data_IF_639755983447
#
_entry.id   IF_639755983447
#
_cell.length_a   1.000
_cell.length_b   1.000
_cell.length_c   1.000
_cell.angle_alpha   90.00
_cell.angle_beta   90.00
_cell.angle_gamma   90.00
#
_symmetry.space_group_name_H-M   'P 1'
#
loop_
_entity.id
_entity.type
_entity.pdbx_description
1 polymer ?
#
# COMPACT_ATOMS: atom_id res chain seq x y z
N UNK A 1 80.35 12.52 31.24
CA UNK A 1 80.28 13.57 32.41
C UNK A 1 80.44 15.27 31.68
N UNK A 2 79.45 15.83 31.22
CA UNK A 2 77.85 16.57 31.68
C UNK A 2 76.99 16.04 30.36
N UNK A 3 76.03 16.25 30.55
CA UNK A 3 74.74 16.23 29.15
C UNK A 3 74.55 17.93 29.44
N UNK A 4 74.50 18.14 28.20
CA UNK A 4 73.74 19.44 27.69
C UNK A 4 72.27 19.48 27.50
N UNK A 5 71.12 19.51 28.05
CA UNK A 5 69.94 19.07 27.81
C UNK A 5 69.69 20.65 26.89
N UNK A 6 69.48 20.99 25.91
CA UNK A 6 68.69 21.70 24.84
C UNK A 6 67.03 22.38 25.72
N UNK A 7 66.97 22.98 26.26
CA UNK A 7 65.86 24.61 25.75
C UNK A 7 64.57 24.29 25.30
N UNK A 8 63.99 23.24 25.07
CA UNK A 8 62.72 22.59 24.38
C UNK A 8 61.58 22.43 25.37
N UNK A 9 61.82 22.75 26.53
CA UNK A 9 60.76 21.85 27.30
C UNK A 9 59.66 23.26 28.03
N UNK A 10 60.47 24.71 28.14
CA UNK A 10 59.76 25.89 28.62
C UNK A 10 58.79 26.55 28.23
N UNK A 11 58.91 26.39 26.87
CA UNK A 11 57.23 27.17 25.67
C UNK A 11 55.91 26.05 26.26
N UNK A 12 55.89 24.95 26.48
CA UNK A 12 55.23 24.32 26.65
C UNK A 12 54.21 24.52 27.72
N UNK A 13 55.08 24.57 28.70
CA UNK A 13 54.22 24.67 30.26
C UNK A 13 53.11 26.17 30.66
N UNK A 14 53.85 27.03 29.65
CA UNK A 14 53.24 28.55 29.94
C UNK A 14 51.91 28.65 28.81
N UNK A 15 52.16 28.00 27.79
CA UNK A 15 50.97 28.06 26.53
C UNK A 15 49.56 27.35 27.37
N UNK A 16 49.67 26.24 27.74
CA UNK A 16 48.58 25.44 28.17
C UNK A 16 47.63 26.08 29.56
N UNK A 17 48.11 26.74 30.47
CA UNK A 17 47.40 27.11 31.75
C UNK A 17 46.64 28.64 30.89
N UNK A 18 46.86 29.43 30.78
CA UNK A 18 46.49 30.27 29.57
C UNK A 18 45.27 29.92 28.69
N UNK A 19 45.09 28.71 27.98
CA UNK A 19 44.10 28.61 27.29
C UNK A 19 42.91 28.04 28.01
N UNK A 20 43.58 27.16 29.59
CA UNK A 20 42.50 26.47 29.84
C UNK A 20 41.54 27.59 30.70
N UNK A 21 42.53 29.11 30.92
CA UNK A 21 41.47 30.19 31.97
C UNK A 21 40.99 30.70 30.75
N UNK A 22 41.44 30.76 29.34
CA UNK A 22 40.66 31.54 28.60
C UNK A 22 39.27 30.81 28.03
N UNK A 23 39.64 29.52 27.93
CA UNK A 23 37.87 28.61 28.00
C UNK A 23 37.93 28.38 29.18
N UNK A 24 37.80 28.90 30.21
CA UNK A 24 36.61 28.82 31.60
C UNK A 24 36.33 30.08 31.07
N UNK A 25 37.05 31.22 30.82
CA UNK A 25 36.64 32.78 30.33
C UNK A 25 35.32 33.29 29.96
N UNK A 26 35.48 32.24 28.22
CA UNK A 26 34.42 32.52 27.17
C UNK A 26 33.65 31.61 26.90
N UNK A 27 32.33 31.13 27.23
CA UNK A 27 31.38 29.65 26.90
C UNK A 27 30.91 30.35 25.68
N UNK A 28 30.65 30.30 24.57
CA UNK A 28 29.65 31.07 23.78
C UNK A 28 28.38 29.45 23.66
N UNK A 29 27.45 29.67 23.56
CA UNK A 29 26.30 28.61 23.42
C UNK A 29 25.54 29.35 22.20
N UNK A 30 25.17 28.86 21.09
CA UNK A 30 24.51 29.32 20.49
C UNK A 30 23.27 28.86 19.47
N UNK A 31 21.89 28.78 19.76
CA UNK A 31 20.73 27.88 18.83
C UNK A 31 20.11 28.43 18.17
N UNK A 32 20.06 28.39 16.78
CA UNK A 32 19.39 28.89 16.10
C UNK A 32 18.13 27.81 15.27
N UNK A 33 17.21 28.30 15.32
CA UNK A 33 16.10 27.49 15.01
C UNK A 33 14.92 28.19 14.15
N UNK A 34 14.57 27.86 13.17
CA UNK A 34 13.42 28.06 12.36
C UNK A 34 11.70 27.18 11.99
N UNK A 35 11.09 28.01 12.80
CA UNK A 35 9.68 26.71 12.92
C UNK A 35 8.73 27.78 12.45
N UNK A 36 8.04 27.21 10.93
CA UNK A 36 6.97 28.01 10.60
C UNK A 36 7.35 29.23 10.28
N UNK A 37 8.52 29.68 9.28
CA UNK A 37 9.15 31.12 9.42
C UNK A 37 9.37 31.73 10.41
N UNK A 38 9.31 31.83 11.73
CA UNK A 38 9.91 32.09 12.66
C UNK A 38 10.99 31.98 13.25
N UNK A 39 12.28 32.94 13.03
CA UNK A 39 13.19 32.56 13.60
C UNK A 39 14.21 32.81 15.11
N UNK A 40 14.00 31.39 16.21
CA UNK A 40 14.27 31.61 16.93
C UNK A 40 16.19 31.57 17.13
N UNK A 41 16.65 32.57 17.90
CA UNK A 41 18.24 32.91 18.20
C UNK A 41 17.75 32.93 19.34
N UNK A 42 19.03 32.00 20.39
CA UNK A 42 18.90 31.95 21.61
C UNK A 42 20.47 32.03 21.96
N UNK A 43 21.13 32.54 22.54
CA UNK A 43 22.76 33.17 22.89
C UNK A 43 22.87 33.15 24.01
N UNK A 44 23.69 32.47 24.79
CA UNK A 44 24.44 32.20 26.03
C UNK A 44 25.75 32.50 25.87
N UNK A 45 26.28 33.71 26.92
CA UNK A 45 27.46 33.98 26.57
C UNK A 45 28.05 34.12 28.49
N UNK A 46 28.99 33.48 28.70
CA UNK A 46 29.74 33.13 29.82
C UNK A 46 31.20 34.32 29.61
N UNK A 47 31.14 35.89 29.85
CA UNK A 47 32.42 36.55 30.34
C UNK A 47 32.77 37.03 31.31
N UNK A 48 34.18 36.20 31.54
CA UNK A 48 34.64 36.14 33.11
C UNK A 48 33.54 36.55 34.34
N UNK A 49 32.85 35.21 34.04
CA UNK A 49 31.79 34.85 35.25
C UNK A 49 30.65 35.46 35.14
N UNK A 50 30.41 36.56 34.32
CA UNK A 50 29.23 37.34 34.06
C UNK A 50 28.26 36.33 32.77
N UNK A 51 27.24 36.09 33.22
CA UNK A 51 26.21 35.19 32.55
C UNK A 51 25.25 36.18 32.22
N UNK A 52 25.40 36.47 30.63
CA UNK A 52 24.87 37.02 29.69
C UNK A 52 23.54 35.96 28.77
N UNK A 53 21.99 35.92 28.54
CA UNK A 53 21.59 35.31 28.14
C UNK A 53 20.71 36.50 27.37
N UNK A 54 20.79 36.33 25.68
CA UNK A 54 20.25 36.64 24.99
C UNK A 54 19.10 36.17 24.12
N UNK A 55 17.84 36.16 24.11
CA UNK A 55 16.78 35.25 23.65
C UNK A 55 16.08 36.57 22.51
N UNK A 56 16.16 36.24 20.95
CA UNK A 56 15.74 37.11 20.11
C UNK A 56 14.83 36.17 19.21
N UNK A 57 13.72 36.32 18.70
CA UNK A 57 12.52 36.23 18.03
C UNK A 57 12.88 37.01 16.73
N UNK A 58 12.88 36.09 15.20
CA UNK A 58 13.04 37.43 14.17
C UNK A 58 14.07 38.43 14.51
N UNK A 59 15.18 38.29 14.91
CA UNK A 59 16.19 39.10 15.37
C UNK A 59 15.93 40.60 16.15
N UNK A 60 14.58 40.47 16.79
CA UNK A 60 14.40 41.20 18.12
C UNK A 60 14.00 40.70 19.41
N UNK A 61 15.12 41.31 20.36
CA UNK A 61 15.08 41.20 21.71
C UNK A 61 13.88 40.79 22.10
N UNK A 62 13.91 39.84 22.93
CA UNK A 62 12.65 39.59 23.81
C UNK A 62 12.68 38.70 25.29
N UNK A 63 12.10 38.76 26.34
CA UNK A 63 12.15 38.29 27.45
C UNK A 63 12.34 36.62 27.22
N UNK A 64 12.39 35.80 28.24
CA UNK A 64 12.50 34.49 28.19
C UNK A 64 11.19 34.06 27.98
N UNK A 65 10.27 34.10 28.79
CA UNK A 65 9.06 33.73 29.20
C UNK A 65 8.29 33.81 27.75
N UNK A 66 8.46 35.26 27.34
CA UNK A 66 8.01 35.36 25.63
C UNK A 66 8.48 34.49 24.86
N UNK A 67 9.99 34.30 24.73
CA UNK A 67 10.31 33.32 23.57
C UNK A 67 9.99 31.89 24.14
N UNK A 68 10.23 31.40 25.35
CA UNK A 68 9.24 30.07 25.58
C UNK A 68 8.12 30.25 24.93
N UNK A 69 7.22 31.14 25.24
CA UNK A 69 5.80 30.55 25.01
C UNK A 69 5.35 30.95 23.42
N UNK A 70 6.42 31.61 22.65
CA UNK A 70 6.09 31.61 21.20
C UNK A 70 6.81 30.38 20.40
N UNK A 71 7.95 29.84 21.17
CA UNK A 71 8.70 28.76 20.76
C UNK A 71 7.77 28.13 20.78
N UNK A 72 6.91 27.44 22.09
CA UNK A 72 5.98 26.29 22.14
C UNK A 72 4.78 26.29 21.49
N UNK A 73 4.23 27.66 21.24
CA UNK A 73 3.01 27.81 20.34
C UNK A 73 3.65 27.68 19.06
N UNK A 74 4.71 27.79 18.41
CA UNK A 74 5.17 27.61 16.74
C UNK A 74 5.39 26.30 16.89
N UNK A 75 5.99 25.20 17.88
CA UNK A 75 6.23 23.82 17.54
C UNK A 75 4.64 23.07 17.63
N UNK A 76 3.74 23.39 18.41
CA UNK A 76 2.53 23.11 18.38
C UNK A 76 2.15 23.40 17.17
N UNK A 77 1.96 24.36 16.66
CA UNK A 77 0.86 25.10 15.34
C UNK A 77 1.64 24.17 13.93
N UNK A 78 2.99 24.12 14.05
CA UNK A 78 3.51 22.87 13.23
C UNK A 78 3.22 21.65 13.68
N UNK A 79 3.39 20.92 14.18
CA UNK A 79 2.88 19.70 14.70
C UNK A 79 1.27 19.75 14.14
N UNK A 80 0.55 20.42 14.67
CA UNK A 80 -0.80 20.58 13.94
C UNK A 80 -1.32 20.34 12.30
N UNK A 81 0.08 21.05 11.72
CA UNK A 81 -0.40 21.19 10.39
C UNK A 81 0.41 19.91 9.81
N UNK A 82 1.15 18.91 10.79
CA UNK A 82 1.77 18.14 9.98
C UNK A 82 0.54 16.43 10.32
N UNK A 83 0.94 16.89 11.54
CA UNK A 83 -0.79 15.78 11.45
C UNK A 83 -1.99 15.66 10.57
N UNK A 84 -2.34 17.17 10.29
CA UNK A 84 -3.34 17.42 9.48
C UNK A 84 -3.21 16.72 7.96
N UNK A 85 -1.70 17.22 7.49
CA UNK A 85 -1.26 16.94 6.08
C UNK A 85 -1.18 15.13 6.10
N UNK A 86 -0.34 14.98 7.01
CA UNK A 86 -0.42 13.08 7.68
C UNK A 86 -1.98 12.64 7.31
N UNK A 87 -2.82 13.22 8.09
CA UNK A 87 -4.05 12.16 7.68
C UNK A 87 -4.51 13.00 5.96
N UNK A 88 -4.11 13.71 6.13
CA UNK A 88 -5.04 14.44 4.60
C UNK A 88 -4.45 13.35 3.39
N UNK A 89 -2.94 12.98 3.21
CA UNK A 89 -1.87 11.72 2.65
C UNK A 89 -2.77 10.14 3.01
N UNK A 90 -2.65 10.30 4.19
CA UNK A 90 -3.82 8.77 4.81
C UNK A 90 -4.93 8.43 4.18
N UNK A 91 -5.85 9.42 4.05
CA UNK A 91 -6.88 9.35 3.79
C UNK A 91 -7.05 9.17 2.02
N UNK A 92 -6.23 10.02 1.34
CA UNK A 92 -6.32 10.14 -0.09
C UNK A 92 -5.61 8.71 -0.38
N UNK A 93 -4.52 8.22 -0.02
CA UNK A 93 -3.80 6.62 -0.34
C UNK A 93 -4.80 5.39 0.49
N UNK A 94 -5.80 5.48 1.53
CA UNK A 94 -6.59 4.91 1.24
C UNK A 94 -8.08 5.16 0.39
N UNK A 95 -8.19 6.19 -0.35
CA UNK A 95 -9.08 6.23 -1.26
C UNK A 95 -8.61 5.79 -2.65
N UNK A 96 -7.06 5.63 -2.93
CA UNK A 96 -6.78 5.33 -4.13
C UNK A 96 -6.35 3.68 -4.18
N UNK A 97 -6.01 3.38 -2.99
CA UNK A 97 -5.86 2.02 -2.34
C UNK A 97 -7.15 1.43 -3.00
N UNK A 98 -8.25 1.92 -2.06
CA UNK A 98 -9.89 1.00 -2.35
C UNK A 98 -10.12 1.04 -3.56
N UNK A 99 -9.97 2.08 -4.67
CA UNK A 99 -10.34 2.20 -6.18
C UNK A 99 -9.53 1.22 -6.73
N UNK A 100 -8.13 1.21 -6.38
CA UNK A 100 -7.28 -0.03 -7.02
C UNK A 100 -7.74 -1.42 -6.75
N UNK A 101 -8.18 -1.68 -5.99
CA UNK A 101 -8.93 -2.92 -5.28
C UNK A 101 -10.22 -3.08 -5.95
N UNK A 102 -10.85 -2.30 -6.24
CA UNK A 102 -12.16 -2.23 -6.97
C UNK A 102 -11.97 -2.67 -8.29
N UNK A 103 -10.80 -2.03 -8.99
CA UNK A 103 -10.95 -1.97 -10.38
C UNK A 103 -10.12 -3.45 -10.54
N UNK A 104 -9.52 -4.21 -9.84
CA UNK A 104 -8.75 -5.32 -9.84
C UNK A 104 -10.21 -6.64 -9.63
N UNK A 105 -10.77 -6.40 -8.79
CA UNK A 105 -11.96 -7.13 -8.76
C UNK A 105 -12.70 -7.42 -9.70
N UNK A 106 -13.50 -6.01 -10.56
CA UNK A 106 -13.72 -6.19 -11.70
C UNK A 106 -12.97 -6.64 -12.60
N UNK A 107 -11.85 -6.63 -12.79
CA UNK A 107 -11.25 -7.05 -14.27
C UNK A 107 -11.23 -8.94 -13.80
N UNK A 108 -11.40 -9.30 -12.80
CA UNK A 108 -11.13 -10.39 -12.40
C UNK A 108 -12.79 -11.52 -12.28
N UNK A 109 -13.52 -10.62 -12.14
CA UNK A 109 -14.69 -11.03 -12.36
C UNK A 109 -15.32 -10.73 -13.71
N UNK A 110 -14.71 -10.26 -14.42
CA UNK A 110 -14.79 -9.84 -15.47
C UNK A 110 -14.34 -11.21 -16.79
N UNK A 111 -12.93 -11.48 -16.08
CA UNK A 111 -12.13 -12.71 -16.88
C UNK A 111 -12.89 -14.02 -16.14
N UNK A 112 -13.25 -14.29 -15.13
CA UNK A 112 -14.12 -15.68 -14.39
C UNK A 112 -15.29 -15.80 -15.77
N UNK A 113 -16.20 -14.51 -15.63
CA UNK A 113 -17.21 -14.31 -16.48
C UNK A 113 -17.12 -15.20 -17.65
N UNK A 114 -16.06 -14.72 -18.86
CA UNK A 114 -15.45 -15.10 -19.65
C UNK A 114 -15.32 -16.48 -19.93
N UNK A 115 -14.45 -16.88 -18.78
CA UNK A 115 -14.18 -18.49 -18.88
C UNK A 115 -15.45 -19.18 -18.92
N UNK A 116 -15.95 -18.88 -17.96
CA UNK A 116 -17.98 -19.71 -18.21
C UNK A 116 -17.99 -19.23 -19.33
N UNK A 117 -18.53 -18.36 -20.09
CA UNK A 117 -18.97 -18.68 -21.20
C UNK A 117 -18.28 -19.43 -22.32
N UNK A 118 -16.73 -19.25 -22.40
CA UNK A 118 -16.08 -20.21 -23.11
C UNK A 118 -16.19 -21.69 -22.61
N UNK A 119 -16.09 -22.13 -21.54
CA UNK A 119 -16.91 -23.79 -20.98
C UNK A 119 -18.17 -23.67 -21.26
N UNK A 120 -19.05 -22.91 -21.39
CA UNK A 120 -20.71 -23.13 -21.93
C UNK A 120 -20.92 -23.22 -23.32
N UNK A 121 -19.76 -22.07 -24.11
CA UNK A 121 -19.94 -22.34 -25.70
C UNK A 121 -19.31 -23.73 -26.11
N UNK A 122 -18.44 -24.20 -25.36
CA UNK A 122 -17.76 -25.63 -25.67
C UNK A 122 -18.92 -26.60 -25.61
N UNK A 123 -19.25 -26.73 -24.42
CA UNK A 123 -20.32 -27.62 -24.06
C UNK A 123 -21.94 -27.32 -24.87
N UNK A 124 -22.11 -26.17 -25.76
CA UNK A 124 -22.77 -26.30 -26.42
C UNK A 124 -22.68 -27.07 -28.03
N UNK A 125 -21.30 -27.28 -27.88
CA UNK A 125 -21.12 -28.37 -28.89
C UNK A 125 -21.87 -29.13 -29.58
N UNK A 126 -22.53 -29.86 -30.46
CA UNK A 126 -23.63 -30.72 -30.83
C UNK A 126 -23.19 -32.18 -30.35
N UNK A 127 -22.23 -31.94 -30.43
CA UNK A 127 -21.11 -33.38 -30.11
C UNK A 127 -21.69 -34.19 -28.94
N UNK A 128 -21.06 -33.07 -28.29
CA UNK A 128 -21.88 -33.41 -26.51
C UNK A 128 -23.26 -33.56 -26.42
N UNK A 129 -23.89 -33.52 -27.11
CA UNK A 129 -25.62 -33.73 -26.34
C UNK A 129 -25.86 -34.78 -26.08
N UNK A 130 -25.61 -36.15 -26.69
CA UNK A 130 -25.46 -37.46 -25.82
C UNK A 130 -24.79 -37.62 -24.31
N UNK A 131 -23.67 -37.46 -24.91
CA UNK A 131 -22.72 -37.64 -23.70
C UNK A 131 -22.28 -36.76 -22.57
N UNK A 132 -23.76 -35.47 -22.25
CA UNK A 132 -23.36 -35.10 -20.80
C UNK A 132 -23.69 -35.72 -19.82
N UNK A 133 -22.21 -35.40 -18.99
CA UNK A 133 -22.27 -36.13 -17.62
C UNK A 133 -22.67 -35.35 -16.62
N UNK A 134 -24.09 -35.46 -16.13
CA UNK A 134 -24.84 -34.79 -15.42
C UNK A 134 -24.72 -35.33 -13.89
N UNK A 135 -23.88 -34.58 -12.98
CA UNK A 135 -23.59 -35.19 -11.50
C UNK A 135 -23.85 -34.07 -10.53
N UNK A 136 -24.46 -34.90 -9.30
CA UNK A 136 -24.17 -33.74 -8.16
C UNK A 136 -23.12 -32.91 -7.79
N UNK A 137 -21.68 -32.99 -8.17
CA UNK A 137 -20.68 -32.57 -7.72
C UNK A 137 -20.23 -31.86 -8.75
N UNK A 138 -20.83 -31.92 -10.36
CA UNK A 138 -20.57 -31.22 -11.38
C UNK A 138 -22.30 -30.05 -11.44
N UNK A 139 -22.64 -30.00 -12.93
CA UNK A 139 -24.44 -29.86 -13.01
C UNK A 139 -25.42 -30.34 -12.80
N UNK A 140 -25.72 -30.70 -12.11
CA UNK A 140 -26.68 -31.96 -11.69
C UNK A 140 -27.69 -32.46 -12.58
N UNK A 141 -28.10 -31.29 -13.58
CA UNK A 141 -28.65 -31.46 -14.84
C UNK A 141 -28.89 -30.09 -15.90
N UNK A 142 -29.89 -31.07 -16.93
CA UNK A 142 -29.57 -30.13 -18.29
C UNK A 142 -30.45 -28.38 -17.44
N UNK A 143 -31.57 -29.02 -16.83
CA UNK A 143 -32.29 -27.67 -16.23
C UNK A 143 -31.61 -26.96 -15.69
N UNK A 144 -30.71 -27.16 -14.75
CA UNK A 144 -29.77 -25.96 -14.33
C UNK A 144 -28.62 -25.69 -15.17
N UNK A 145 -28.18 -26.39 -16.02
CA UNK A 145 -27.44 -25.78 -17.18
C UNK A 145 -28.10 -24.94 -17.88
N UNK A 146 -29.22 -24.86 -17.94
CA UNK A 146 -30.35 -23.87 -19.10
C UNK A 146 -30.40 -22.51 -17.93
N UNK A 147 -30.94 -23.10 -16.75
CA UNK A 147 -30.58 -22.25 -15.74
C UNK A 147 -30.03 -21.10 -15.50
N UNK A 148 -28.71 -21.73 -15.66
CA UNK A 148 -27.52 -20.93 -15.10
C UNK A 148 -27.28 -20.19 -16.54
N UNK A 149 -27.39 -21.14 -18.14
CA UNK A 149 -27.31 -19.75 -18.81
C UNK A 149 -28.11 -18.38 -19.08
N UNK A 150 -29.82 -18.97 -18.95
CA UNK A 150 -31.14 -17.59 -19.28
C UNK A 150 -30.89 -16.97 -17.78
N UNK A 151 -30.64 -17.50 -16.91
CA UNK A 151 -30.93 -17.00 -15.48
C UNK A 151 -29.61 -16.17 -14.52
N UNK A 152 -28.90 -17.17 -14.49
CA UNK A 152 -27.82 -16.46 -13.50
C UNK A 152 -26.41 -15.80 -14.78
N UNK A 153 -25.93 -16.02 -15.55
CA UNK A 153 -25.31 -15.23 -16.25
C UNK A 153 -25.71 -14.11 -16.65
N UNK A 154 -27.03 -13.69 -16.99
CA UNK A 154 -27.63 -12.26 -17.30
C UNK A 154 -27.13 -11.78 -15.99
N UNK A 155 -27.86 -12.00 -15.11
CA UNK A 155 -28.01 -11.07 -13.80
C UNK A 155 -26.07 -10.85 -13.31
N UNK A 156 -25.73 -11.98 -13.34
CA UNK A 156 -24.10 -11.94 -13.26
C UNK A 156 -24.11 -10.34 -13.96
N UNK A 157 -23.88 -10.37 -15.55
CA UNK A 157 -23.34 -9.32 -16.49
C UNK A 157 -24.17 -7.98 -15.73
N UNK A 158 -25.19 -7.66 -15.43
CA UNK A 158 -25.83 -6.79 -14.80
C UNK A 158 -25.33 -5.98 -13.74
N UNK A 159 -25.06 -7.41 -12.74
CA UNK A 159 -24.25 -6.61 -11.57
C UNK A 159 -22.48 -6.34 -11.47
N UNK A 160 -21.93 -6.55 -12.98
CA UNK A 160 -20.50 -6.50 -13.40
C UNK A 160 -21.09 -4.98 -13.97
N UNK A 161 -21.78 -4.76 -15.11
CA UNK A 161 -21.87 -3.32 -15.46
C UNK A 161 -22.34 -2.05 -14.61
N UNK A 162 -22.99 -2.67 -13.61
CA UNK A 162 -23.50 -1.31 -12.73
C UNK A 162 -22.22 -1.23 -12.18
N UNK A 163 -21.42 -0.22 -12.54
CA UNK A 163 -20.09 0.74 -11.89
C UNK A 163 -20.14 0.84 -10.26
N UNK A 164 -21.08 0.75 -10.14
CA UNK A 164 -21.72 1.69 -8.98
C UNK A 164 -21.14 1.09 -7.24
N UNK A 165 -20.82 -0.55 -7.66
CA UNK A 165 -20.71 -1.21 -6.21
C UNK A 165 -19.70 -0.98 -5.85
N UNK A 166 -18.94 0.16 -5.16
CA UNK A 166 -17.61 0.67 -4.38
C UNK A 166 -17.65 -0.45 -3.11
N UNK A 167 -18.78 -1.62 -2.94
CA UNK A 167 -18.61 -2.87 -1.89
C UNK A 167 -17.35 -4.02 -2.51
N UNK A 168 -16.29 -3.68 -2.19
CA UNK A 168 -15.59 -4.98 -1.87
C UNK A 168 -15.88 -6.36 -1.71
N UNK A 169 -16.41 -5.98 -0.89
CA UNK A 169 -17.24 -7.35 0.01
C UNK A 169 -18.15 -7.93 -1.07
N UNK A 170 -19.24 -7.74 -1.73
CA UNK A 170 -19.77 -7.78 -2.66
C UNK A 170 -18.92 -8.77 -3.96
N UNK A 171 -18.00 -7.64 -4.48
CA UNK A 171 -17.33 -8.31 -5.09
C UNK A 171 -16.75 -9.56 -4.61
N UNK A 172 -16.03 -9.63 -3.24
CA UNK A 172 -15.08 -11.15 -2.98
C UNK A 172 -16.26 -12.26 -3.17
N UNK A 173 -17.86 -11.83 -2.54
CA UNK A 173 -18.41 -12.40 -2.60
C UNK A 173 -19.01 -13.40 -3.98
N UNK A 174 -19.10 -12.26 -4.58
CA UNK A 174 -19.45 -12.69 -6.43
C UNK A 174 -18.46 -13.61 -7.18
N UNK A 175 -16.93 -13.45 -6.90
CA UNK A 175 -15.66 -14.04 -6.94
C UNK A 175 -15.78 -15.45 -6.74
N UNK A 176 -15.88 -15.49 -5.90
CA UNK A 176 -15.97 -16.55 -5.18
C UNK A 176 -16.85 -17.88 -5.59
N UNK A 177 -18.14 -17.14 -5.56
CA UNK A 177 -19.43 -18.00 -6.29
C UNK A 177 -18.98 -18.27 -7.71
N UNK A 178 -18.15 -17.36 -8.77
CA UNK A 178 -17.88 -17.41 -9.94
C UNK A 178 -16.99 -18.64 -9.98
N UNK A 179 -16.22 -18.79 -8.85
CA UNK A 179 -14.93 -20.28 -8.97
C UNK A 179 -15.40 -21.23 -9.05
N UNK A 180 -16.25 -21.19 -7.89
CA UNK A 180 -17.21 -22.40 -7.24
C UNK A 180 -18.05 -22.90 -8.97
N UNK A 181 -19.00 -21.84 -9.46
CA UNK A 181 -19.28 -22.36 -11.04
C UNK A 181 -18.32 -22.68 -11.96
N UNK A 182 -17.19 -21.89 -12.32
CA UNK A 182 -16.29 -22.41 -13.20
C UNK A 182 -15.67 -23.80 -12.98
N UNK A 183 -15.66 -23.96 -11.37
CA UNK A 183 -15.14 -25.72 -11.29
C UNK A 183 -16.04 -26.55 -11.51
N UNK A 184 -17.34 -26.17 -11.04
CA UNK A 184 -18.41 -27.20 -11.25
C UNK A 184 -18.42 -27.29 -12.96
N UNK A 185 -18.30 -26.35 -13.79
CA UNK A 185 -18.37 -26.24 -15.27
C UNK A 185 -17.27 -27.21 -15.89
N UNK A 186 -15.98 -26.60 -15.86
CA UNK A 186 -14.99 -27.64 -15.94
C UNK A 186 -14.78 -28.65 -15.79
N UNK A 187 -16.09 -29.49 -14.28
CA UNK A 187 -15.99 -31.25 -14.40
C UNK A 187 -16.63 -31.32 -14.70
N UNK A 188 -17.76 -30.70 -15.18
CA UNK A 188 -18.65 -31.03 -16.40
C UNK A 188 -18.19 -31.70 -17.56
N UNK A 189 -17.23 -30.09 -18.13
CA UNK A 189 -17.21 -30.35 -19.61
C UNK A 189 -15.78 -31.88 -19.80
N UNK A 190 -14.96 -31.68 -18.68
CA UNK A 190 -13.86 -32.81 -18.62
C UNK A 190 -14.79 -34.15 -18.53
N UNK A 191 -15.78 -34.35 -17.59
CA UNK A 191 -16.28 -35.34 -17.40
C UNK A 191 -16.82 -36.07 -18.85
N UNK A 192 -18.04 -34.89 -19.42
CA UNK A 192 -18.91 -35.13 -20.72
C UNK A 192 -17.74 -35.64 -21.99
N UNK A 193 -16.46 -34.97 -21.93
CA UNK A 193 -15.39 -35.41 -22.85
C UNK A 193 -15.23 -36.49 -22.42
N UNK A 194 -14.81 -36.98 -21.68
CA UNK A 194 -14.46 -38.26 -21.51
C UNK A 194 -15.59 -39.47 -21.72
N UNK A 195 -16.28 -39.12 -21.45
CA UNK A 195 -18.01 -39.85 -21.63
C UNK A 195 -17.75 -39.90 -23.21
N UNK A 196 -18.20 -38.81 -23.98
CA UNK A 196 -17.87 -39.20 -25.56
C UNK A 196 -16.70 -39.31 -26.11
N UNK A 197 -15.70 -39.27 -25.32
CA UNK A 197 -14.59 -40.27 -26.20
C UNK A 197 -14.24 -41.99 -25.91
N UNK A 198 -15.00 -41.86 -24.77
CA UNK A 198 -14.96 -43.60 -24.16
C UNK A 198 -16.36 -44.20 -24.74
N UNK A 199 -17.40 -43.56 -25.01
CA UNK A 199 -18.47 -44.24 -25.85
C UNK A 199 -18.90 -44.05 -27.39
N UNK A 200 -18.03 -43.16 -28.10
CA UNK A 200 -17.93 -42.75 -29.06
C UNK A 200 -17.21 -44.17 -30.62
N UNK A 201 -18.18 -45.10 -30.90
CA UNK A 201 -17.90 -45.82 -31.95
C UNK A 201 -17.72 -45.09 -33.82
N UNK A 202 -17.98 -44.15 -33.69
CA UNK A 202 -18.17 -43.37 -34.73
C UNK A 202 -16.66 -42.53 -34.62
N UNK A 203 -15.53 -43.10 -35.73
CA UNK A 203 -14.08 -43.02 -35.74
C UNK A 203 -14.47 -41.53 -35.99
N UNK A 204 -14.86 -40.83 -37.04
CA UNK A 204 -14.85 -39.41 -37.29
C UNK A 204 -15.32 -38.52 -36.02
N UNK A 205 -16.39 -38.68 -35.45
CA UNK A 205 -16.76 -38.05 -34.17
C UNK A 205 -15.78 -38.23 -33.36
N UNK A 206 -15.06 -39.16 -32.82
CA UNK A 206 -13.97 -39.48 -32.13
C UNK A 206 -12.57 -38.67 -32.40
N UNK A 207 -12.41 -38.43 -33.54
CA UNK A 207 -11.21 -37.33 -34.30
C UNK A 207 -11.62 -36.27 -33.82
N UNK A 208 -12.97 -35.47 -34.33
CA UNK A 208 -13.50 -34.07 -33.65
C UNK A 208 -13.27 -34.02 -32.58
N UNK A 209 -13.98 -34.83 -31.63
CA UNK A 209 -14.03 -35.03 -29.89
C UNK A 209 -11.89 -34.56 -29.56
N UNK A 210 -11.00 -35.58 -30.15
CA UNK A 210 -9.93 -35.50 -29.47
C UNK A 210 -9.13 -34.21 -30.43
N UNK A 211 -9.75 -33.80 -31.20
CA UNK A 211 -9.55 -31.94 -31.92
C UNK A 211 -9.74 -31.07 -30.94
N UNK A 212 -10.94 -31.51 -29.89
CA UNK A 212 -11.60 -30.48 -28.76
C UNK A 212 -10.62 -30.41 -27.67
N UNK A 213 -9.49 -31.10 -27.41
CA UNK A 213 -8.24 -31.30 -26.61
C UNK A 213 -6.98 -30.42 -26.75
#
# INVERSE_FOLDING_TARGET
>A
MMMRLPLFSLTFLLIYPLNARILEQLSLFRQKEDIGGIIFDYRHESVNGKICDEWRINQEPVEQEIFKNKLFAAQQQEWELEQLAAQQEREQYQKEHSQARVAVLQKLTAQAKDTIEGLLKRLDNPLFGAFMAYQPDTIGSMQELHHLKKVVLPKITQVINLEKVGDVCAYEKLINKLATLEGRLERLYIQTLNQAISKSDDSCVLKKLLELV
#
